data_IF_113212225466
#
_entry.id   IF_113212225466
#
_cell.length_a   1.000
_cell.length_b   1.000
_cell.length_c   1.000
_cell.angle_alpha   90.00
_cell.angle_beta   90.00
_cell.angle_gamma   90.00
#
_symmetry.space_group_name_H-M   'P 1'
#
loop_
_entity.id
_entity.type
_entity.pdbx_description
1 polymer ?
#
# COMPACT_ATOMS: atom_id res chain seq x y z
N UNK A 1 13.24 -2.89 -5.13
CA UNK A 1 13.40 -2.29 -6.36
C UNK A 1 12.54 -1.01 -6.26
N UNK A 2 12.73 -0.03 -6.45
CA UNK A 2 11.95 1.54 -6.28
C UNK A 2 11.48 2.07 -7.70
N UNK A 3 10.35 2.72 -7.89
CA UNK A 3 10.07 3.45 -9.11
C UNK A 3 9.20 4.34 -8.58
N UNK A 4 9.67 5.48 -9.47
CA UNK A 4 9.30 6.88 -9.04
C UNK A 4 8.11 7.59 -10.01
N UNK A 5 7.21 8.23 -9.37
CA UNK A 5 6.39 8.63 -10.93
C UNK A 5 5.91 9.97 -10.47
N UNK A 6 6.08 11.13 -11.38
CA UNK A 6 5.72 12.67 -10.94
C UNK A 6 3.99 12.33 -11.46
N UNK A 7 3.20 13.19 -9.90
CA UNK A 7 1.43 13.29 -10.48
C UNK A 7 1.22 14.16 -11.64
N UNK A 8 2.39 14.63 -12.19
CA UNK A 8 1.66 15.92 -13.10
C UNK A 8 2.68 14.77 -14.86
N UNK A 9 3.12 14.01 -14.74
CA UNK A 9 3.34 13.39 -16.08
C UNK A 9 2.03 12.27 -16.42
N UNK A 10 1.70 12.69 -17.60
CA UNK A 10 0.65 11.87 -18.27
C UNK A 10 1.19 10.50 -18.51
N UNK A 11 1.65 9.59 -18.53
CA UNK A 11 2.61 8.04 -18.40
C UNK A 11 2.50 7.82 -16.54
N UNK A 12 2.29 8.45 -15.58
CA UNK A 12 2.64 8.35 -14.22
C UNK A 12 1.67 7.10 -13.88
N UNK A 13 0.19 7.21 -14.52
CA UNK A 13 -0.91 6.21 -14.31
C UNK A 13 -0.39 4.52 -14.82
N UNK A 14 0.39 4.80 -16.22
CA UNK A 14 0.75 3.66 -16.43
C UNK A 14 1.55 3.20 -16.13
N UNK A 15 2.94 4.07 -16.01
CA UNK A 15 4.51 3.53 -15.49
C UNK A 15 3.65 3.28 -13.84
N UNK A 16 2.53 3.72 -13.15
CA UNK A 16 2.38 2.87 -11.27
C UNK A 16 1.66 1.44 -11.98
N UNK A 17 0.40 1.59 -12.41
CA UNK A 17 -0.20 0.11 -12.83
C UNK A 17 1.32 -1.00 -13.04
N UNK A 18 1.90 -0.45 -14.17
CA UNK A 18 3.30 -1.52 -14.57
C UNK A 18 3.83 -2.31 -13.20
N UNK A 19 4.28 -1.00 -12.40
CA UNK A 19 5.62 -1.08 -10.77
C UNK A 19 4.51 -1.92 -10.27
N UNK A 20 3.06 -2.05 -9.85
CA UNK A 20 2.40 -3.21 -8.69
C UNK A 20 2.45 -4.04 -9.16
N UNK A 21 1.80 -3.58 -10.79
CA UNK A 21 1.30 -5.62 -11.47
C UNK A 21 2.70 -6.27 -11.10
N UNK A 22 4.16 -5.79 -11.45
CA UNK A 22 5.04 -6.23 -11.59
C UNK A 22 5.44 -7.21 -9.87
N UNK A 23 5.38 -5.93 -9.28
CA UNK A 23 5.81 -6.58 -7.80
C UNK A 23 4.95 -7.40 -6.96
N UNK A 24 3.71 -7.45 -7.61
CA UNK A 24 2.97 -8.46 -6.93
C UNK A 24 3.04 -9.92 -7.45
N UNK A 25 3.38 -9.77 -8.56
CA UNK A 25 3.72 -11.06 -9.56
C UNK A 25 5.56 -11.68 -8.94
N UNK A 26 6.10 -11.06 -8.99
CA UNK A 26 7.83 -11.37 -8.07
C UNK A 26 7.14 -11.81 -6.61
N UNK A 27 8.08 -12.91 -6.67
CA UNK A 27 8.16 -13.97 -5.42
C UNK A 27 8.22 -13.07 -4.24
N UNK A 28 8.27 -13.52 -3.39
CA UNK A 28 8.83 -12.23 -2.06
C UNK A 28 9.91 -13.14 -1.81
N UNK A 29 11.42 -12.20 -1.53
CA UNK A 29 12.55 -12.72 -1.43
C UNK A 29 12.38 -13.15 -0.37
N UNK A 30 12.23 -14.27 -0.03
CA UNK A 30 12.85 -14.94 1.56
C UNK A 30 13.96 -14.39 2.40
N UNK A 31 13.53 -13.81 3.64
CA UNK A 31 13.85 -12.36 4.06
C UNK A 31 15.19 -13.09 4.56
N UNK A 32 16.48 -12.72 4.02
CA UNK A 32 17.67 -13.78 4.92
C UNK A 32 17.99 -13.31 5.84
N UNK A 33 17.50 -13.54 6.98
CA UNK A 33 17.82 -13.78 8.25
C UNK A 33 17.94 -14.73 8.76
N UNK A 34 19.08 -15.17 9.53
CA UNK A 34 19.01 -16.79 10.07
C UNK A 34 17.75 -16.85 10.58
N UNK A 35 16.99 -17.75 10.31
CA UNK A 35 15.54 -18.15 10.83
C UNK A 35 16.36 -19.03 11.90
N UNK A 36 15.49 -18.80 13.45
CA UNK A 36 15.62 -20.00 14.32
C UNK A 36 14.98 -21.32 13.44
N UNK A 37 15.26 -22.77 14.83
CA UNK A 37 14.89 -23.48 13.81
C UNK A 37 13.01 -23.87 13.87
N UNK A 38 12.35 -23.00 14.92
CA UNK A 38 10.88 -22.69 14.73
C UNK A 38 10.27 -21.92 13.68
N UNK A 39 11.17 -20.98 13.40
CA UNK A 39 10.90 -20.23 12.20
C UNK A 39 11.27 -20.72 11.30
N UNK A 40 12.28 -21.65 10.82
CA UNK A 40 12.24 -22.33 10.00
C UNK A 40 10.89 -23.60 9.33
N UNK A 41 10.35 -24.50 10.52
CA UNK A 41 9.44 -25.16 10.49
C UNK A 41 7.97 -24.64 10.38
N UNK A 42 7.85 -23.57 10.62
CA UNK A 42 6.30 -22.58 10.25
C UNK A 42 6.63 -22.00 9.34
N UNK A 43 7.85 -21.88 8.79
CA UNK A 43 7.73 -21.15 6.98
C UNK A 43 7.16 -22.68 5.98
N UNK A 44 8.11 -23.68 6.52
CA UNK A 44 7.80 -24.85 5.77
C UNK A 44 6.39 -25.32 5.82
N UNK A 45 5.90 -25.16 7.08
CA UNK A 45 4.82 -25.82 7.33
C UNK A 45 3.27 -24.59 6.42
N UNK A 46 3.89 -23.35 6.29
CA UNK A 46 3.24 -21.92 5.67
C UNK A 46 3.28 -22.55 4.22
N UNK A 47 4.14 -22.81 3.53
CA UNK A 47 5.14 -23.45 2.52
C UNK A 47 4.01 -24.32 1.89
N UNK A 48 3.58 -25.38 2.68
CA UNK A 48 2.78 -26.67 2.14
C UNK A 48 1.50 -26.31 1.73
N UNK A 49 0.74 -25.56 2.28
CA UNK A 49 -0.88 -24.95 1.71
C UNK A 49 -0.54 -24.83 -0.16
N UNK A 50 -1.24 -25.40 -0.26
CA UNK A 50 -1.78 -25.08 -2.22
C UNK A 50 -1.91 -23.62 -2.03
N UNK A 51 -0.87 -22.88 -2.86
CA UNK A 51 -1.41 -21.12 -2.99
C UNK A 51 -2.72 -21.45 -3.93
N UNK A 52 -3.66 -21.18 -3.02
CA UNK A 52 -5.09 -20.53 -4.09
C UNK A 52 -4.88 -19.98 -4.91
N UNK A 53 -5.29 -20.22 -6.28
CA UNK A 53 -5.19 -19.67 -7.93
C UNK A 53 -5.29 -18.21 -7.40
N UNK A 54 -4.41 -17.37 -7.69
CA UNK A 54 -4.59 -15.77 -7.67
C UNK A 54 -5.43 -14.98 -6.79
N UNK A 55 -5.49 -15.34 -6.01
CA UNK A 55 -6.16 -14.40 -4.86
C UNK A 55 -5.79 -12.98 -4.58
N UNK A 56 -6.91 -12.03 -5.31
CA UNK A 56 -6.68 -10.35 -4.85
C UNK A 56 -5.99 -9.97 -3.64
N UNK A 57 -4.95 -9.33 -3.93
CA UNK A 57 -4.11 -8.79 -2.77
C UNK A 57 -5.36 -8.12 -1.78
N UNK A 58 -4.83 -7.72 -0.28
CA UNK A 58 -5.53 -7.17 0.63
C UNK A 58 -4.37 -5.78 0.03
N UNK A 59 -5.77 -4.35 0.32
CA UNK A 59 -5.15 -3.22 -0.01
C UNK A 59 -5.42 -2.54 1.53
N UNK A 60 -4.32 -2.08 2.23
CA UNK A 60 -4.57 -1.45 3.17
C UNK A 60 -3.59 -0.29 3.42
N UNK A 61 -4.57 0.54 3.42
CA UNK A 61 -4.40 2.55 3.25
C UNK A 61 -3.95 3.10 4.89
N UNK A 62 -3.27 3.76 4.87
CA UNK A 62 -2.85 4.24 6.17
C UNK A 62 -2.73 5.74 5.95
N UNK A 63 -2.85 6.32 7.07
CA UNK A 63 -2.95 7.87 7.63
C UNK A 63 -4.46 7.96 8.24
N UNK A 64 -4.84 9.26 8.84
CA UNK A 64 -5.81 10.36 9.14
C UNK A 64 -6.45 10.97 8.21
N UNK A 65 -7.73 11.35 8.69
CA UNK A 65 -8.41 12.72 8.47
C UNK A 65 -8.05 13.48 9.30
N UNK A 66 -7.33 14.18 9.96
CA UNK A 66 -7.06 15.06 10.82
C UNK A 66 -6.30 16.21 10.21
N UNK A 67 -5.35 15.47 9.66
CA UNK A 67 -4.43 15.95 8.75
C UNK A 67 -4.60 15.92 6.87
N UNK A 68 -4.52 17.00 6.45
CA UNK A 68 -4.41 16.82 4.82
C UNK A 68 -3.38 15.97 4.13
N UNK A 69 -2.29 16.18 4.62
CA UNK A 69 -1.54 15.78 4.15
C UNK A 69 -1.05 13.96 4.84
N UNK A 70 -2.08 13.63 5.87
CA UNK A 70 -1.81 12.36 6.49
C UNK A 70 -3.43 11.66 5.35
N UNK A 71 -3.81 12.46 5.27
CA UNK A 71 -5.27 11.86 4.35
C UNK A 71 -5.05 10.91 3.09
N UNK A 72 -4.36 11.10 2.64
CA UNK A 72 -3.84 10.54 1.31
C UNK A 72 -4.22 8.98 1.08
N UNK A 73 -4.19 8.42 1.86
CA UNK A 73 -4.49 6.83 2.44
C UNK A 73 -5.68 6.49 2.54
N UNK A 74 -6.74 7.15 3.73
CA UNK A 74 -7.92 7.51 3.94
C UNK A 74 -8.72 7.74 2.82
N UNK A 75 -8.25 8.71 2.13
CA UNK A 75 -9.05 9.31 0.64
C UNK A 75 -9.11 8.04 -0.30
N UNK A 76 -7.39 7.62 -0.60
CA UNK A 76 -7.32 6.36 -1.60
C UNK A 76 -8.64 5.47 -1.45
N UNK A 77 -8.19 4.90 0.21
CA UNK A 77 -9.54 3.56 0.63
C UNK A 77 -10.87 3.97 0.17
N UNK A 78 -11.24 5.30 0.20
CA UNK A 78 -12.76 5.70 0.17
C UNK A 78 -12.97 5.28 -1.17
N UNK A 79 -11.76 6.17 -2.22
CA UNK A 79 -12.21 6.07 -3.51
C UNK A 79 -12.21 4.85 -3.97
N UNK A 80 -11.37 3.94 -3.82
CA UNK A 80 -11.36 1.86 -4.43
C UNK A 80 -12.63 1.72 -3.42
N UNK A 81 -12.87 1.98 -2.43
CA UNK A 81 -14.55 1.17 -1.99
C UNK A 81 -15.08 1.45 -3.36
N UNK A 82 -15.96 2.56 -3.59
CA UNK A 82 -16.44 2.69 -4.56
C UNK A 82 -16.13 2.06 -6.19
N UNK A 83 -14.90 2.46 -6.51
CA UNK A 83 -14.59 1.79 -7.63
C UNK A 83 -14.59 0.37 -7.65
N UNK A 84 -14.08 -0.20 -7.11
CA UNK A 84 -14.27 -1.78 -6.60
C UNK A 84 -15.53 -2.01 -6.00
N UNK A 85 -16.78 -1.56 -6.39
CA UNK A 85 -17.52 -2.41 -6.09
C UNK A 85 -17.93 -3.68 -7.02
N UNK A 86 -18.69 -4.66 -6.49
CA UNK A 86 -18.35 -5.91 -7.40
C UNK A 86 -17.48 -6.73 -7.12
N UNK A 87 -16.50 -6.20 -6.64
CA UNK A 87 -14.96 -7.05 -6.49
C UNK A 87 -15.06 -7.54 -4.86
N UNK A 88 -14.52 -8.69 -4.99
CA UNK A 88 -14.54 -9.48 -3.43
C UNK A 88 -12.83 -9.53 -2.92
N UNK A 89 -12.96 -8.08 -2.39
CA UNK A 89 -11.30 -7.47 -1.98
C UNK A 89 -11.33 -7.39 -0.62
N UNK A 90 -10.61 -7.25 0.14
CA UNK A 90 -10.10 -6.62 1.65
C UNK A 90 -9.47 -4.99 1.34
N UNK A 91 -10.44 -4.83 2.00
CA UNK A 91 -10.02 -3.01 1.61
C UNK A 91 -9.45 -2.77 3.21
N UNK A 92 -8.95 -2.06 3.94
CA UNK A 92 -8.89 -1.36 4.79
C UNK A 92 -8.44 -0.21 4.82
N UNK A 93 -8.56 0.80 5.93
CA UNK A 93 -8.33 1.93 6.22
C UNK A 93 -9.30 3.22 4.78
N UNK A 94 -10.16 3.61 5.31
CA UNK A 94 -11.38 4.90 4.34
C UNK A 94 -11.45 5.77 5.39
N UNK A 95 -11.62 6.86 4.71
CA UNK A 95 -12.03 7.83 5.56
C UNK A 95 -13.46 8.13 6.91
N UNK A 96 -14.10 7.16 6.56
CA UNK A 96 -15.08 6.37 7.58
C UNK A 96 -14.12 5.46 8.37
N UNK A 97 -13.33 4.71 8.32
CA UNK A 97 -12.60 3.63 9.14
C UNK A 97 -11.02 4.07 8.77
N UNK A 98 -10.37 4.77 9.67
CA UNK A 98 -8.90 5.05 8.88
C UNK A 98 -8.21 4.35 10.07
N UNK A 99 -6.87 3.66 9.46
CA UNK A 99 -6.38 3.35 10.07
C UNK A 99 -4.93 3.83 9.86
N UNK A 100 -4.78 4.54 11.50
CA UNK A 100 -3.75 5.24 12.02
C UNK A 100 -2.54 4.76 12.41
N UNK A 101 -1.60 5.01 12.24
CA UNK A 101 0.13 5.21 13.17
C UNK A 101 -0.63 4.07 14.73
N UNK A 102 -1.53 4.15 15.29
CA UNK A 102 -1.80 3.43 16.47
C UNK A 102 -2.29 2.08 16.07
N UNK A 103 -3.11 1.77 15.25
CA UNK A 103 -3.41 0.23 14.43
C UNK A 103 -2.61 -0.40 13.58
N UNK A 104 -1.23 0.11 13.62
CA UNK A 104 -0.51 -0.30 12.41
C UNK A 104 0.11 -1.27 13.30
N UNK A 105 0.03 -2.20 14.63
CA UNK A 105 0.88 -3.17 15.26
C UNK A 105 -0.39 -3.98 15.68
N UNK A 106 -1.32 -3.62 16.12
CA UNK A 106 -2.87 -4.50 15.68
C UNK A 106 -3.22 -4.69 14.20
N UNK A 107 -3.12 -4.30 13.01
CA UNK A 107 -3.30 -4.34 11.80
C UNK A 107 -1.77 -5.66 11.20
N UNK A 108 -0.86 -5.28 11.42
CA UNK A 108 0.26 -6.01 11.12
C UNK A 108 -0.35 -7.84 11.72
N UNK A 109 -0.61 -7.45 12.79
CA UNK A 109 -1.23 -9.16 13.30
C UNK A 109 -2.20 -9.73 12.69
N UNK A 110 -3.06 -8.95 12.69
CA UNK A 110 -4.34 -8.87 11.97
C UNK A 110 -4.33 -10.07 10.66
N UNK A 111 -3.65 -9.02 9.74
CA UNK A 111 -3.51 -9.43 8.22
C UNK A 111 -2.45 -10.58 8.41
N UNK A 112 -1.70 -11.09 9.25
CA UNK A 112 -1.00 -12.05 8.91
C UNK A 112 -1.70 -13.16 9.54
N UNK A 113 -2.92 -13.08 10.43
CA UNK A 113 -3.26 -14.05 11.16
C UNK A 113 -4.66 -14.62 10.22
N UNK A 114 -5.12 -13.66 9.27
CA UNK A 114 -6.55 -13.65 8.76
C UNK A 114 -6.39 -13.51 7.21
N UNK A 115 -5.22 -13.30 6.43
CA UNK A 115 -4.83 -13.22 4.77
C UNK A 115 -3.68 -13.35 4.90
N UNK A 116 -3.74 -14.75 5.41
CA UNK A 116 -2.66 -15.81 5.75
C UNK A 116 -2.13 -16.10 3.66
N UNK A 117 -0.68 -15.95 3.15
CA UNK A 117 -0.71 -16.31 2.15
C UNK A 117 -1.32 -14.66 0.63
N UNK A 118 -1.44 -13.96 1.09
CA UNK A 118 -2.14 -12.86 0.67
C UNK A 118 -0.82 -12.10 0.46
N UNK A 119 -0.77 -10.68 -0.42
CA UNK A 119 -0.25 -10.45 -0.80
C UNK A 119 -0.57 -8.51 -0.17
N UNK A 120 0.17 -7.89 0.37
CA UNK A 120 -0.38 -6.86 1.00
C UNK A 120 -0.23 -5.59 0.56
N UNK A 121 -1.09 -4.63 -0.59
CA UNK A 121 -0.29 -3.17 -1.07
C UNK A 121 -0.56 -2.21 0.54
N UNK A 122 0.22 -1.46 0.95
CA UNK A 122 0.35 -0.60 1.27
C UNK A 122 0.34 0.46 1.00
N UNK A 123 -0.62 1.72 1.61
CA UNK A 123 -0.39 3.00 1.30
C UNK A 123 -0.46 3.87 1.99
N UNK A 124 0.64 4.78 2.39
CA UNK A 124 0.59 5.98 3.06
C UNK A 124 1.19 7.36 2.47
N UNK A 125 1.16 8.49 3.10
CA UNK A 125 1.85 9.65 2.73
C UNK A 125 3.22 9.69 3.34
N UNK A 126 3.90 10.51 2.74
CA UNK A 126 5.54 10.72 2.71
C UNK A 126 5.61 11.96 2.66
N UNK A 127 6.65 12.35 3.55
CA UNK A 127 7.80 13.87 3.63
C UNK A 127 8.55 12.99 2.81
N UNK A 128 9.24 14.64 1.98
CA UNK A 128 10.28 14.67 0.75
C UNK A 128 11.28 15.41 1.23
N UNK A 129 12.18 15.50 -0.25
CA UNK A 129 12.39 16.91 -0.07
C UNK A 129 11.57 17.57 -1.16
N UNK A 130 11.78 19.13 -1.08
CA UNK A 130 11.30 19.90 -1.99
C UNK A 130 10.49 19.63 -3.63
N UNK A 131 11.86 19.47 -4.00
CA UNK A 131 11.90 18.82 -5.50
C UNK A 131 11.01 17.25 -5.19
N UNK A 132 10.84 16.70 -4.12
CA UNK A 132 9.84 15.52 -4.58
C UNK A 132 8.44 15.36 -4.49
N UNK A 133 7.96 16.53 -3.75
CA UNK A 133 6.39 17.15 -3.76
C UNK A 133 5.84 16.49 -4.91
N UNK A 134 4.89 15.37 -4.82
CA UNK A 134 3.91 15.02 -6.17
C UNK A 134 4.54 13.70 -7.05
N UNK A 135 6.07 13.54 -5.88
CA UNK A 135 5.79 12.43 -6.62
C UNK A 135 4.84 11.07 -5.68
N UNK A 136 4.79 9.89 -6.83
CA UNK A 136 4.68 8.54 -6.07
C UNK A 136 5.52 7.58 -6.09
N UNK A 137 5.95 6.94 -5.15
CA UNK A 137 7.35 6.17 -4.76
C UNK A 137 6.32 4.70 -4.74
N UNK A 138 6.96 3.79 -5.64
CA UNK A 138 6.39 2.29 -5.48
C UNK A 138 7.75 1.08 -5.26
N UNK A 139 7.05 0.57 -3.99
CA UNK A 139 8.48 -0.53 -3.93
C UNK A 139 7.95 -1.87 -3.51
N UNK A 140 8.66 -2.94 -3.94
CA UNK A 140 8.73 -4.10 -3.72
C UNK A 140 9.25 -4.90 -1.89
N UNK A 141 8.93 -3.54 -0.98
CA UNK A 141 9.59 -3.65 0.33
C UNK A 141 8.17 -3.33 0.97
N UNK A 142 8.05 -3.49 2.39
CA UNK A 142 7.30 -3.37 3.40
C UNK A 142 7.28 -1.52 3.81
N UNK A 143 6.02 -1.28 3.79
CA UNK A 143 6.06 0.33 3.96
C UNK A 143 6.89 0.50 5.54
N UNK A 144 7.25 1.75 6.37
CA UNK A 144 7.71 1.96 7.69
C UNK A 144 6.75 3.13 7.78
N UNK A 145 5.72 3.15 8.39
CA UNK A 145 4.45 4.01 8.68
C UNK A 145 4.92 4.60 9.90
N UNK A 146 4.63 6.04 9.84
CA UNK A 146 5.40 6.89 10.75
C UNK A 146 6.74 7.53 11.25
N UNK A 147 7.74 6.82 10.01
CA UNK A 147 9.15 7.23 9.75
C UNK A 147 9.13 8.81 9.80
N UNK A 148 8.37 9.44 9.60
CA UNK A 148 8.27 11.09 9.20
C UNK A 148 8.07 11.84 10.26
N UNK A 149 7.41 10.78 11.28
CA UNK A 149 7.38 11.39 13.13
C UNK A 149 8.36 10.45 14.11
N UNK A 150 9.44 9.86 13.71
CA UNK A 150 10.05 9.08 14.07
C UNK A 150 9.81 7.85 15.10
N UNK A 151 8.11 7.73 14.60
CA UNK A 151 8.17 6.26 15.20
C UNK A 151 8.14 4.87 14.41
N UNK A 152 9.13 4.35 15.84
CA UNK A 152 9.32 2.60 15.41
C UNK A 152 8.38 2.08 15.80
N UNK A 153 7.13 1.76 14.38
CA UNK A 153 6.05 1.21 14.69
C UNK A 153 5.89 -0.22 13.69
N UNK A 154 7.17 -0.56 13.21
CA UNK A 154 7.45 -1.58 12.61
C UNK A 154 6.94 -1.76 10.65
N UNK A 155 7.31 -2.47 10.19
CA UNK A 155 7.10 -2.80 8.38
C UNK A 155 6.01 -3.05 8.18
N UNK A 156 5.12 -3.00 7.94
CA UNK A 156 3.78 -3.27 7.08
C UNK A 156 3.69 -3.50 5.92
N UNK A 157 2.96 -4.76 4.61
CA UNK A 157 2.68 -4.45 3.48
C UNK A 157 4.27 -6.01 2.92
N UNK A 158 3.78 -6.01 1.79
CA UNK A 158 4.53 -6.61 1.01
C UNK A 158 5.11 -5.60 -0.34
N UNK A 159 4.32 -4.84 -0.77
CA UNK A 159 4.27 -3.96 -1.71
C UNK A 159 3.49 -2.14 -1.12
N UNK A 160 4.67 -1.41 -1.08
CA UNK A 160 4.43 0.20 -0.95
C UNK A 160 3.77 1.03 -2.06
N UNK A 161 3.03 1.84 -1.28
CA UNK A 161 2.75 2.67 -2.39
C UNK A 161 2.92 4.19 -1.58
N UNK A 162 3.71 5.09 -2.11
CA UNK A 162 3.99 6.48 -1.01
C UNK A 162 3.85 7.42 -1.45
N UNK A 163 2.99 8.43 -0.98
CA UNK A 163 2.98 9.74 -2.13
C UNK A 163 3.25 10.79 -1.37
N UNK A 164 4.73 11.68 -1.58
CA UNK A 164 5.36 12.55 -1.53
C UNK A 164 4.64 13.95 -1.49
N UNK A 165 3.68 14.09 -0.18
CA UNK A 165 2.91 15.46 -0.01
C UNK A 165 3.33 16.67 0.12
N UNK A 166 4.33 16.89 0.92
CA UNK A 166 5.05 17.75 2.06
C UNK A 166 6.63 17.53 2.21
N UNK A 167 7.42 18.60 2.68
CA UNK A 167 8.86 18.67 2.67
C UNK A 167 9.03 18.12 3.88
N UNK A 168 10.12 17.89 4.11
CA UNK A 168 10.40 16.90 5.47
C UNK A 168 11.62 17.66 6.09
N UNK A 169 10.63 18.79 7.18
CA UNK A 169 11.38 19.46 8.09
C UNK A 169 11.69 19.03 9.46
N UNK A 170 12.92 19.85 9.69
CA UNK A 170 13.34 19.54 11.52
C UNK A 170 12.41 19.80 12.36
N UNK A 171 11.73 20.83 12.02
CA UNK A 171 11.14 21.48 13.02
C UNK A 171 9.57 21.13 13.05
N UNK A 172 9.11 20.42 11.93
CA UNK A 172 7.36 20.81 12.22
C UNK A 172 7.05 19.10 11.30
N UNK A 173 6.26 18.48 12.49
CA UNK A 173 5.18 17.61 12.14
C UNK A 173 3.68 18.32 11.72
N UNK A 174 3.64 19.73 11.66
CA UNK A 174 2.91 20.82 11.47
C UNK A 174 2.82 20.65 9.81
N UNK A 175 3.95 19.98 8.93
CA UNK A 175 3.80 20.98 7.61
C UNK A 175 2.46 19.50 7.04
N UNK A 176 2.20 18.80 7.46
CA UNK A 176 1.29 17.97 6.95
C UNK A 176 -0.57 18.68 7.04
N UNK A 177 -0.29 19.52 7.76
CA UNK A 177 -1.56 20.25 7.71
C UNK A 177 -1.64 21.53 6.66
N UNK A 178 -0.17 21.84 6.60
CA UNK A 178 -0.35 22.78 5.30
C UNK A 178 0.28 22.44 3.77
N UNK A 179 -0.31 21.41 3.87
CA UNK A 179 -0.23 20.53 2.66
C UNK A 179 -1.69 21.23 1.88
N UNK A 180 -1.83 21.54 0.40
CA UNK A 180 -2.80 21.36 -0.38
C UNK A 180 -3.91 19.92 -0.76
N UNK A 181 -4.84 20.36 -0.54
CA UNK A 181 -5.66 19.57 -0.69
C UNK A 181 -5.99 19.03 -1.69
N UNK A 182 -5.74 19.95 -2.69
CA UNK A 182 -5.59 19.67 -4.27
C UNK A 182 -4.84 18.80 -4.57
N UNK A 183 -3.66 18.77 -4.09
CA UNK A 183 -2.11 17.38 -4.41
C UNK A 183 -2.35 16.60 -4.09
N UNK A 184 -3.04 16.33 -2.63
CA UNK A 184 -3.35 14.88 -2.28
C UNK A 184 -4.44 14.06 -2.72
N UNK A 185 -5.33 15.10 -3.08
CA UNK A 185 -6.68 14.61 -4.21
C UNK A 185 -6.53 13.91 -5.10
N UNK A 186 -6.06 14.70 -5.58
CA UNK A 186 -5.68 14.27 -7.00
C UNK A 186 -4.17 13.05 -7.17
N UNK A 187 -3.64 12.61 -6.32
CA UNK A 187 -2.60 11.60 -5.90
C UNK A 187 -3.60 10.85 -5.97
N UNK A 188 -5.02 10.98 -4.87
CA UNK A 188 -5.67 9.80 -4.25
C UNK A 188 -6.26 9.29 -5.85
N UNK A 189 -6.56 10.04 -6.82
CA UNK A 189 -7.28 9.81 -7.71
C UNK A 189 -6.47 9.21 -8.79
N UNK A 190 -5.15 9.78 -8.75
CA UNK A 190 -4.63 8.35 -9.58
C UNK A 190 -4.33 7.28 -9.10
N UNK A 191 -3.83 6.86 -7.53
CA UNK A 191 -3.73 6.11 -6.82
C UNK A 191 -4.89 4.75 -6.83
N UNK A 192 -5.86 5.71 -6.64
CA UNK A 192 -7.28 4.70 -6.79
C UNK A 192 -7.72 4.17 -8.31
N UNK A 193 -7.49 5.23 -9.08
CA UNK A 193 -7.75 4.62 -10.56
C UNK A 193 -7.08 3.14 -11.10
N UNK A 194 -5.28 3.41 -10.93
CA UNK A 194 -4.55 2.50 -10.96
C UNK A 194 -4.78 0.90 -10.53
N UNK A 195 -5.07 1.11 -9.03
CA UNK A 195 -5.47 0.37 -8.52
C UNK A 195 -6.70 -0.65 -8.68
N UNK A 196 -7.88 0.30 -8.95
CA UNK A 196 -8.97 -0.10 -9.04
C UNK A 196 -8.59 -1.01 -10.64
N UNK A 197 -8.68 -0.32 -11.74
CA UNK A 197 -7.95 -1.32 -12.71
C UNK A 197 -7.17 -2.48 -12.53
N UNK A 198 -5.88 -2.53 -11.62
CA UNK A 198 -5.44 -3.31 -11.85
C UNK A 198 -6.17 -4.70 -11.17
N UNK A 199 -6.92 -4.53 -10.37
CA UNK A 199 -8.00 -5.03 -9.38
C UNK A 199 -9.27 -6.04 -9.84
N UNK A 200 -9.55 -5.57 -10.98
CA UNK A 200 -10.63 -5.74 -12.14
C UNK A 200 -9.85 -6.90 -12.87
N UNK A 201 -8.30 -6.30 -13.20
CA UNK A 201 -7.49 -7.04 -14.38
C UNK A 201 -7.42 -8.51 -13.92
N UNK A 202 -6.74 -8.13 -12.10
CA UNK A 202 -6.58 -9.96 -11.60
C UNK A 202 -7.84 -10.45 -11.64
N UNK A 203 -8.78 -10.15 -10.91
CA UNK A 203 -10.01 -10.50 -10.57
C UNK A 203 -10.66 -10.94 -12.28
N UNK A 204 -10.44 -10.83 -13.21
CA UNK A 204 -10.83 -11.16 -14.93
C UNK A 204 -9.87 -12.78 -14.94
N UNK A 205 -8.54 -12.17 -15.03
CA UNK A 205 -7.60 -13.37 -14.84
C UNK A 205 -7.80 -14.59 -13.98
N UNK A 206 -7.96 -14.14 -13.11
CA UNK A 206 -8.72 -15.64 -11.65
C UNK A 206 -9.51 -15.93 -12.35
N UNK A 207 -10.91 -15.76 -13.25
CA UNK A 207 -11.80 -16.47 -13.54
C UNK A 207 -11.29 -16.84 -14.65
N UNK A 208 -10.77 -16.73 -15.52
CA UNK A 208 -10.29 -17.12 -16.73
C UNK A 208 -9.59 -18.38 -16.55
N UNK A 209 -9.26 -18.91 -15.42
CA UNK A 209 -8.14 -19.91 -15.42
C UNK A 209 -9.30 -21.32 -14.67
N UNK A 210 -10.20 -21.06 -14.05
CA UNK A 210 -11.02 -21.82 -13.13
C UNK A 210 -12.03 -22.25 -13.77
N UNK A 211 -11.66 -22.11 -15.61
CA UNK A 211 -12.81 -22.37 -16.50
C UNK A 211 -12.60 -23.67 -17.17
N UNK A 212 -11.20 -23.88 -16.94
CA UNK A 212 -10.53 -24.84 -17.75
C UNK A 212 -10.27 -25.84 -16.60
#
# INVERSE_FOLDING_TARGET
MEYCFNLFNKLAADGTAMAVDKFLRAETPGGGKARTREEKISAQRQAALPVRGEELPVVLCIGSDLAIGDSLGPIVGSMLKYKTQGLNIFLYGTLSAPVTAKEIKYMRTFLRETHRGRKVIAIDAAVGSEGDIGLVKINDAPLFPGAGANKKLGSIGDVSIMGIVAEKSVMNYGLLNTTRLNLVYSMAEIISDVLSSLLWELHGRAKSRTVV
#
